data_IF_515307915141
#
_entry.id   IF_515307915141
#
_cell.length_a   1.000
_cell.length_b   1.000
_cell.length_c   1.000
_cell.angle_alpha   90.00
_cell.angle_beta   90.00
_cell.angle_gamma   90.00
#
_symmetry.space_group_name_H-M   'P 1'
#
loop_
_entity.id
_entity.type
_entity.pdbx_description
1 polymer ?
#
# COMPACT_ATOMS: atom_id res chain seq x y z
N UNK A 1 38.77 -16.35 33.50
CA UNK A 1 38.35 -15.00 33.42
C UNK A 1 38.03 -14.36 31.89
N UNK A 2 39.23 -14.19 31.61
CA UNK A 2 39.23 -13.76 29.95
C UNK A 2 38.10 -14.54 29.22
N UNK A 3 37.97 -16.07 29.20
CA UNK A 3 37.32 -16.46 28.32
C UNK A 3 35.63 -16.07 28.83
N UNK A 4 35.18 -16.00 29.76
CA UNK A 4 34.13 -15.38 30.21
C UNK A 4 33.56 -14.60 29.91
N UNK A 5 34.69 -12.92 29.94
CA UNK A 5 34.17 -12.22 29.21
C UNK A 5 34.36 -11.91 27.61
N UNK A 6 35.02 -12.86 26.86
CA UNK A 6 34.61 -13.21 25.58
C UNK A 6 33.37 -13.63 24.78
N UNK A 7 32.84 -14.85 25.97
CA UNK A 7 31.68 -15.39 25.88
C UNK A 7 30.52 -14.31 25.74
N UNK A 8 30.50 -13.30 27.41
CA UNK A 8 29.56 -12.27 27.29
C UNK A 8 29.28 -11.58 26.22
N UNK A 9 30.89 -10.97 25.65
CA UNK A 9 30.63 -10.09 24.32
C UNK A 9 29.72 -10.70 23.30
N UNK A 10 30.50 -11.98 23.14
CA UNK A 10 29.81 -12.51 21.89
C UNK A 10 28.35 -12.37 21.87
N UNK A 11 27.55 -12.92 23.28
CA UNK A 11 26.35 -13.16 23.63
C UNK A 11 25.60 -11.96 23.27
N UNK A 12 26.27 -10.78 24.03
CA UNK A 12 25.83 -9.71 23.76
C UNK A 12 25.85 -8.72 22.08
N UNK A 13 26.80 -9.51 21.21
CA UNK A 13 26.67 -8.87 20.10
C UNK A 13 25.59 -9.22 19.34
N UNK A 14 25.46 -11.19 19.70
CA UNK A 14 23.99 -11.63 18.67
C UNK A 14 22.73 -11.37 19.79
N UNK A 15 22.60 -10.84 20.58
CA UNK A 15 21.08 -10.24 21.27
C UNK A 15 21.12 -9.38 20.48
N UNK A 16 21.90 -8.13 20.46
CA UNK A 16 21.88 -6.96 19.40
C UNK A 16 20.94 -6.88 18.01
N UNK A 17 21.81 -8.16 17.43
CA UNK A 17 21.32 -8.38 15.99
C UNK A 17 20.10 -8.84 15.75
N UNK A 18 19.84 -9.63 16.90
CA UNK A 18 18.28 -10.50 16.99
C UNK A 18 17.56 -9.69 16.93
N UNK A 19 17.38 -8.45 17.97
CA UNK A 19 16.70 -7.41 18.28
C UNK A 19 16.73 -6.43 17.54
N UNK A 20 17.66 -5.76 16.91
CA UNK A 20 17.42 -4.87 15.87
C UNK A 20 16.61 -5.50 13.86
N UNK A 21 17.27 -6.99 14.22
CA UNK A 21 16.36 -7.68 12.89
C UNK A 21 14.84 -7.73 13.30
N UNK A 22 14.36 -8.50 14.77
CA UNK A 22 13.20 -8.36 15.03
C UNK A 22 12.08 -6.93 15.12
N UNK A 23 13.14 -6.34 15.63
CA UNK A 23 12.34 -4.87 15.40
C UNK A 23 12.43 -4.49 13.82
N UNK A 24 12.88 -4.69 13.03
CA UNK A 24 12.48 -4.02 11.67
C UNK A 24 11.52 -5.02 11.22
N UNK A 25 11.42 -6.54 11.70
CA UNK A 25 10.17 -7.41 11.06
C UNK A 25 8.80 -6.64 11.81
N UNK A 26 8.79 -6.25 13.25
CA UNK A 26 7.71 -5.34 13.67
C UNK A 26 7.34 -4.60 13.23
N UNK A 27 8.68 -3.46 12.93
CA UNK A 27 8.19 -2.43 11.58
C UNK A 27 7.26 -2.31 10.18
N UNK A 28 7.62 -3.36 9.69
CA UNK A 28 7.60 -3.89 8.38
C UNK A 28 6.10 -4.34 8.33
N UNK A 29 5.90 -5.21 9.75
CA UNK A 29 4.48 -5.30 9.94
C UNK A 29 3.53 -4.87 10.18
N UNK A 30 4.10 -3.50 11.50
CA UNK A 30 3.02 -2.50 11.03
C UNK A 30 2.67 -1.82 10.01
N UNK A 31 3.44 -1.42 9.39
CA UNK A 31 3.63 -0.87 7.69
C UNK A 31 2.42 -1.49 7.32
N UNK A 32 2.50 -2.67 7.48
CA UNK A 32 1.90 -3.85 6.09
C UNK A 32 0.15 -3.94 6.64
N UNK A 33 0.24 -4.02 7.86
CA UNK A 33 -1.27 -3.81 8.18
C UNK A 33 -1.67 -2.43 8.16
N UNK A 34 -1.38 -1.37 8.68
CA UNK A 34 -1.42 0.14 7.98
C UNK A 34 -2.13 0.18 6.13
N UNK A 35 -1.51 -0.09 5.79
CA UNK A 35 -1.63 0.02 4.29
C UNK A 35 -2.59 -1.42 3.71
N UNK A 36 -2.68 -2.30 4.39
CA UNK A 36 -4.22 -3.22 3.88
C UNK A 36 -5.61 -2.63 3.83
N UNK A 37 -5.56 -1.88 4.62
CA UNK A 37 -6.66 -1.08 4.65
C UNK A 37 -6.92 -0.29 2.88
N UNK A 38 -6.08 0.84 3.08
CA UNK A 38 -5.79 1.61 1.87
C UNK A 38 -5.40 0.57 0.34
N UNK A 39 -5.13 -0.43 0.70
CA UNK A 39 -4.57 -1.71 -0.79
C UNK A 39 -6.35 -1.45 -1.00
N UNK A 40 -7.05 -2.20 0.37
CA UNK A 40 -8.81 -2.91 0.02
C UNK A 40 -9.05 -2.04 -0.50
N UNK A 41 -9.04 -0.57 -0.20
CA UNK A 41 -10.01 0.36 -0.69
C UNK A 41 -9.32 1.18 -2.07
N UNK A 42 -8.47 1.74 -2.67
CA UNK A 42 -8.10 0.74 -4.06
C UNK A 42 -9.03 -0.45 -4.70
N UNK A 43 -8.75 -1.41 -4.03
CA UNK A 43 -9.53 -2.58 -4.81
C UNK A 43 -10.67 -2.05 -4.90
N UNK A 44 -11.28 -1.48 -4.39
CA UNK A 44 -12.77 -1.41 -4.25
C UNK A 44 -13.04 -0.40 -5.66
N UNK A 45 -12.47 0.47 -5.80
CA UNK A 45 -12.38 1.80 -6.29
C UNK A 45 -11.96 1.44 -7.94
N UNK A 46 -11.21 0.58 -7.90
CA UNK A 46 -10.55 -0.04 -9.25
C UNK A 46 -12.56 -1.38 -9.72
N UNK A 47 -12.97 -1.41 -9.01
CA UNK A 47 -13.81 -2.61 -9.20
C UNK A 47 -15.20 -1.86 -9.52
N UNK A 48 -15.19 -0.22 -9.10
CA UNK A 48 -15.97 0.54 -9.24
C UNK A 48 -15.75 1.18 -11.15
N UNK A 49 -14.59 1.14 -11.20
CA UNK A 49 -14.45 1.53 -12.60
C UNK A 49 -14.31 0.32 -13.49
N UNK A 50 -14.62 -0.43 -13.06
CA UNK A 50 -14.33 -1.65 -14.09
C UNK A 50 -16.03 -1.97 -14.28
N UNK A 51 -17.46 -1.82 -13.13
CA UNK A 51 -18.44 -1.74 -13.19
C UNK A 51 -19.08 -0.06 -14.03
N UNK A 52 -18.35 0.49 -14.25
CA UNK A 52 -18.54 1.64 -15.04
C UNK A 52 -18.64 0.86 -16.89
N UNK A 53 -20.09 1.39 -17.01
CA UNK A 53 -20.17 0.96 -18.47
C UNK A 53 -20.27 1.61 -19.50
N UNK A 54 -19.63 3.10 -18.99
CA UNK A 54 -19.41 4.30 -19.76
C UNK A 54 -17.60 4.31 -20.70
N UNK A 55 -17.60 5.69 -21.19
CA UNK A 55 -16.36 5.44 -22.23
C UNK A 55 -15.11 6.20 -20.97
N UNK A 56 -13.83 5.45 -20.88
CA UNK A 56 -12.65 5.46 -20.07
C UNK A 56 -12.21 6.60 -20.52
N UNK A 57 -12.34 7.07 -21.94
CA UNK A 57 -11.36 8.49 -22.31
C UNK A 57 -11.39 9.45 -21.34
N UNK A 58 -12.66 9.82 -20.90
CA UNK A 58 -12.84 10.52 -19.88
C UNK A 58 -13.77 10.15 -18.80
N UNK A 59 -13.12 9.69 -17.38
CA UNK A 59 -13.98 9.34 -16.53
C UNK A 59 -14.71 10.74 -16.02
N UNK A 60 -15.71 10.36 -15.41
CA UNK A 60 -16.24 11.43 -14.86
C UNK A 60 -16.19 11.72 -13.28
N UNK A 61 -16.11 12.46 -12.68
CA UNK A 61 -15.71 13.07 -11.53
C UNK A 61 -15.69 12.33 -10.60
N UNK A 62 -17.23 11.86 -10.16
CA UNK A 62 -17.32 10.97 -9.42
C UNK A 62 -16.23 9.44 -8.99
N UNK A 63 -15.72 8.84 -10.30
CA UNK A 63 -14.75 8.11 -10.22
C UNK A 63 -13.62 8.29 -10.53
N UNK A 64 -13.07 9.55 -10.63
CA UNK A 64 -11.81 10.06 -11.51
C UNK A 64 -11.48 10.90 -9.97
N UNK A 65 -11.98 11.40 -9.01
CA UNK A 65 -11.83 11.76 -7.51
C UNK A 65 -12.42 11.85 -6.63
N UNK A 66 -12.32 11.99 -5.38
CA UNK A 66 -12.76 11.88 -4.00
C UNK A 66 -12.33 11.42 -2.84
N UNK A 67 -13.60 11.47 -1.83
CA UNK A 67 -13.24 10.86 -0.06
C UNK A 67 -14.19 9.91 0.06
N UNK A 68 -13.22 8.97 0.97
CA UNK A 68 -13.91 7.86 1.71
C UNK A 68 -14.83 8.23 2.57
N UNK A 69 -16.16 7.88 2.81
CA UNK A 69 -16.74 7.79 4.02
C UNK A 69 -15.98 6.84 5.56
N UNK A 70 -17.18 7.22 6.25
CA UNK A 70 -15.89 6.35 7.62
C UNK A 70 -16.62 4.73 7.06
N UNK A 71 -15.59 3.78 7.31
CA UNK A 71 -14.32 4.32 8.37
C UNK A 71 -12.90 5.50 7.98
N UNK A 72 -13.23 5.42 7.34
CA UNK A 72 -11.49 6.54 6.83
C UNK A 72 -12.14 7.76 6.33
N UNK A 73 -12.43 8.76 6.85
CA UNK A 73 -12.96 9.94 6.02
C UNK A 73 -12.01 10.77 5.79
N UNK A 74 -10.48 10.57 6.30
CA UNK A 74 -9.45 11.36 5.69
C UNK A 74 -8.64 10.74 4.58
N UNK A 75 -8.86 9.45 4.04
CA UNK A 75 -8.43 9.15 2.83
C UNK A 75 -9.26 9.37 1.44
N UNK A 76 -8.32 9.47 0.48
CA UNK A 76 -9.21 10.14 -0.72
C UNK A 76 -8.26 9.36 -1.62
N UNK A 77 -8.86 9.34 -2.65
CA UNK A 77 -8.70 8.75 -4.30
C UNK A 77 -8.65 9.97 -5.17
N UNK A 78 -7.19 9.17 -6.39
CA UNK A 78 -7.04 9.30 -7.91
C UNK A 78 -7.74 8.46 -8.54
N UNK A 79 -8.40 8.24 -9.82
CA UNK A 79 -7.99 7.50 -10.78
C UNK A 79 -7.71 8.40 -11.96
N UNK A 80 -6.73 7.28 -12.43
CA UNK A 80 -6.27 7.92 -13.83
C UNK A 80 -7.02 6.48 -15.09
N UNK A 81 -6.93 7.44 -16.13
CA UNK A 81 -7.38 6.25 -17.10
C UNK A 81 -6.57 6.45 -18.68
N UNK A 82 -5.65 5.71 -18.86
CA UNK A 82 -4.93 6.05 -20.34
C UNK A 82 -5.45 5.24 -21.06
N UNK A 83 -5.29 5.48 -22.30
CA UNK A 83 -5.61 4.19 -23.54
C UNK A 83 -3.82 3.93 -23.47
N UNK A 84 -4.00 2.43 -23.98
CA UNK A 84 -2.66 1.61 -24.18
C UNK A 84 -2.74 1.56 -25.85
N UNK A 85 -1.60 2.38 -26.05
CA UNK A 85 -1.12 2.73 -27.52
C UNK A 85 -1.37 1.30 -28.37
N UNK A 86 -2.19 1.35 -29.81
CA UNK A 86 -2.30 0.25 -30.61
C UNK A 86 -3.75 -0.59 -30.37
N UNK A 87 -4.20 -0.89 -28.89
CA UNK A 87 -5.01 -1.93 -28.98
C UNK A 87 -5.93 -0.88 -28.46
N UNK A 88 -7.53 -1.17 -29.29
CA UNK A 88 -8.99 -0.43 -29.41
C UNK A 88 -9.41 -1.31 -27.79
N UNK A 89 -10.03 -0.81 -26.93
CA UNK A 89 -10.74 -1.30 -25.99
C UNK A 89 -9.64 -1.14 -24.91
N UNK A 90 -8.48 -1.04 -25.35
CA UNK A 90 -7.55 -1.48 -23.90
C UNK A 90 -6.75 -0.39 -23.53
N UNK A 91 -7.29 -0.29 -21.89
CA UNK A 91 -6.94 1.01 -20.96
C UNK A 91 -5.92 0.63 -19.75
N UNK A 92 -5.18 1.53 -19.36
CA UNK A 92 -4.74 1.56 -18.16
C UNK A 92 -4.88 2.00 -17.03
N UNK A 93 -5.77 1.87 -16.12
CA UNK A 93 -6.43 2.27 -15.00
C UNK A 93 -5.36 2.36 -13.84
N UNK A 94 -5.01 3.42 -13.00
CA UNK A 94 -4.07 3.41 -12.51
C UNK A 94 -5.18 4.07 -10.98
N UNK A 95 -5.43 3.78 -9.67
CA UNK A 95 -5.98 4.41 -8.78
C UNK A 95 -5.35 4.21 -7.70
N UNK A 96 -5.07 5.61 -6.91
CA UNK A 96 -4.08 6.39 -6.02
C UNK A 96 -4.88 6.19 -4.94
N UNK A 97 -4.99 5.78 -3.91
CA UNK A 97 -5.06 5.73 -2.67
C UNK A 97 -4.05 6.74 -1.27
N UNK A 98 -4.72 7.69 -0.98
CA UNK A 98 -3.90 8.34 0.26
C UNK A 98 -4.69 8.79 1.36
N UNK A 99 -3.99 8.98 2.34
CA UNK A 99 -4.44 9.43 3.80
C UNK A 99 -4.13 10.48 4.37
#
# INVERSE_FOLDING_TARGET
>A
MLEAVVALAIVGLVCVGVLGAYGSAIRADVTAADRLPLASLAVERIAAVDLFGGSLDRLPDSLAHGSFAAPYPTATWDTESHRVNQTDGLYDITVRVRD
#
